data_IF_070986321226
#
_entry.id   IF_070986321226
#
_cell.length_a   1.000
_cell.length_b   1.000
_cell.length_c   1.000
_cell.angle_alpha   90.00
_cell.angle_beta   90.00
_cell.angle_gamma   90.00
#
_symmetry.space_group_name_H-M   'P 1'
#
loop_
_entity.id
_entity.type
_entity.pdbx_description
1 polymer ?
#
# COMPACT_ATOMS: atom_id res chain seq x y z
N UNK A 1 -15.94 -12.61 23.85
CA UNK A 1 -14.19 -12.68 23.20
C UNK A 1 -14.61 -12.50 22.05
N UNK A 2 -13.77 -11.43 21.17
CA UNK A 2 -13.82 -10.58 20.07
C UNK A 2 -13.27 -11.91 18.93
N UNK A 3 -13.97 -12.45 18.02
CA UNK A 3 -13.60 -13.10 16.96
C UNK A 3 -12.14 -12.63 16.43
N UNK A 4 -11.10 -13.21 15.68
CA UNK A 4 -9.93 -12.58 15.26
C UNK A 4 -10.18 -12.11 14.18
N UNK A 5 -10.00 -11.61 13.60
CA UNK A 5 -10.33 -10.55 12.05
C UNK A 5 -8.66 -11.09 11.38
N UNK A 6 -9.04 -11.04 10.11
CA UNK A 6 -7.78 -11.24 9.24
C UNK A 6 -7.29 -9.78 8.31
N UNK A 7 -6.40 -9.38 8.61
CA UNK A 7 -6.10 -7.73 8.37
C UNK A 7 -5.37 -8.05 7.37
N UNK A 8 -5.51 -7.72 6.26
CA UNK A 8 -4.32 -6.83 5.62
C UNK A 8 -3.65 -5.68 5.25
N UNK A 9 -2.11 -5.88 5.49
CA UNK A 9 -1.68 -4.77 5.47
C UNK A 9 -0.66 -4.37 4.40
N UNK A 10 -0.43 -3.54 3.80
CA UNK A 10 0.10 -3.46 2.40
C UNK A 10 0.99 -1.98 2.40
N UNK A 11 2.03 -1.86 3.07
CA UNK A 11 2.75 -0.62 2.22
C UNK A 11 3.22 0.12 0.75
N UNK A 12 3.62 0.98 0.71
CA UNK A 12 4.16 1.28 -0.79
C UNK A 12 5.44 1.05 -0.51
N UNK A 13 5.94 0.41 -1.85
CA UNK A 13 7.24 0.59 -2.15
C UNK A 13 8.22 1.02 -2.76
N UNK A 14 8.18 2.43 -2.20
CA UNK A 14 8.67 3.97 -2.60
C UNK A 14 10.15 4.04 -1.51
N UNK A 15 10.85 2.64 -1.05
CA UNK A 15 11.56 3.27 0.25
C UNK A 15 10.55 2.46 1.70
N UNK A 16 12.16 2.59 3.10
CA UNK A 16 11.79 1.57 3.43
C UNK A 16 11.02 2.91 4.92
N UNK A 17 10.83 3.63 4.66
CA UNK A 17 10.02 4.71 5.03
C UNK A 17 8.47 4.45 5.39
N UNK A 18 7.88 3.63 4.34
CA UNK A 18 6.80 3.18 4.58
C UNK A 18 6.25 1.78 5.06
N UNK A 19 7.02 0.95 4.53
CA UNK A 19 7.49 -0.41 5.71
C UNK A 19 7.57 0.26 7.23
N UNK A 20 8.55 0.87 7.47
CA UNK A 20 9.20 1.49 8.96
C UNK A 20 7.57 1.72 9.43
N UNK A 21 7.28 2.30 8.95
CA UNK A 21 5.70 3.03 9.46
C UNK A 21 4.33 2.19 9.95
N UNK A 22 4.44 1.40 9.17
CA UNK A 22 3.50 0.25 9.38
C UNK A 22 4.19 -0.82 10.32
N UNK A 23 4.88 -0.76 10.70
CA UNK A 23 5.57 -1.96 12.07
C UNK A 23 4.62 -1.56 13.01
N UNK A 24 4.73 -0.46 13.75
CA UNK A 24 3.69 -0.37 15.14
C UNK A 24 2.00 -0.68 14.38
N UNK A 25 1.52 -0.46 13.81
CA UNK A 25 0.04 -0.90 13.50
C UNK A 25 0.50 -2.25 13.15
N UNK A 26 1.21 -2.90 12.55
CA UNK A 26 1.09 -4.49 12.97
C UNK A 26 1.00 -4.95 14.03
N UNK A 27 2.20 -4.24 15.17
CA UNK A 27 2.56 -4.88 16.27
C UNK A 27 1.10 -4.60 16.73
N UNK A 28 0.09 -3.83 17.07
CA UNK A 28 -1.01 -3.09 17.13
C UNK A 28 -2.84 -4.14 16.91
N UNK A 29 -2.15 -4.44 16.11
CA UNK A 29 -3.30 -5.89 15.83
C UNK A 29 -3.17 -7.05 15.80
N UNK A 30 -1.93 -6.98 16.12
CA UNK A 30 -1.00 -8.80 16.45
C UNK A 30 -1.42 -8.79 18.26
N UNK A 31 -1.30 -7.35 18.84
CA UNK A 31 -1.48 -7.58 20.17
C UNK A 31 -3.28 -7.55 20.55
N UNK A 32 -3.53 -7.54 19.78
CA UNK A 32 -5.79 -7.60 20.19
C UNK A 32 -5.79 -8.51 19.25
N UNK A 33 -4.97 -9.57 19.20
CA UNK A 33 -5.20 -11.32 18.47
C UNK A 33 -5.85 -11.14 17.45
N UNK A 34 -6.05 -10.43 16.59
CA UNK A 34 -5.86 -10.10 15.04
C UNK A 34 -5.19 -11.41 14.06
N UNK A 35 -5.72 -11.86 13.57
CA UNK A 35 -4.46 -12.08 12.15
C UNK A 35 -4.06 -11.33 11.19
N UNK A 36 -2.81 -11.05 10.97
CA UNK A 36 -2.42 -10.03 10.30
C UNK A 36 -1.73 -11.26 8.95
N UNK A 37 -1.78 -10.50 7.78
CA UNK A 37 -0.61 -10.75 6.53
C UNK A 37 -0.74 -9.65 5.59
N UNK A 38 0.70 -9.70 5.72
CA UNK A 38 1.39 -8.67 4.94
C UNK A 38 1.68 -8.62 3.45
N UNK A 39 1.21 -7.67 2.64
CA UNK A 39 0.95 -7.72 1.31
C UNK A 39 1.46 -6.70 0.68
N UNK A 40 2.97 -6.53 -0.24
CA UNK A 40 3.38 -5.63 -1.04
C UNK A 40 4.56 -6.56 -2.42
N UNK A 41 5.59 -5.72 -2.04
CA UNK A 41 7.02 -6.08 -3.05
C UNK A 41 8.35 -5.65 -2.26
N UNK A 42 9.41 -6.00 -3.30
CA UNK A 42 10.54 -5.25 -3.33
C UNK A 42 10.95 -5.05 -1.93
N UNK A 43 11.85 -4.21 -1.57
CA UNK A 43 12.69 -3.99 -0.66
C UNK A 43 11.28 -3.83 1.24
N UNK A 44 10.32 -2.61 0.65
CA UNK A 44 9.24 -2.71 1.76
C UNK A 44 8.76 -4.29 2.28
N UNK A 45 8.55 -5.10 1.20
CA UNK A 45 8.09 -6.42 1.72
C UNK A 45 9.08 -7.16 2.57
N UNK A 46 10.36 -7.07 1.89
CA UNK A 46 11.33 -8.18 2.43
C UNK A 46 11.84 -7.74 3.78
N UNK A 47 11.65 -6.25 3.87
CA UNK A 47 11.64 -5.49 5.63
C UNK A 47 10.90 -5.99 6.55
N UNK A 48 9.31 -6.16 6.59
CA UNK A 48 8.47 -6.52 6.98
C UNK A 48 8.57 -8.00 7.13
N UNK A 49 9.23 -9.14 6.11
CA UNK A 49 9.25 -10.75 6.37
C UNK A 49 10.55 -10.77 7.50
N UNK A 50 11.50 -9.95 7.27
CA UNK A 50 12.40 -9.93 8.47
C UNK A 50 11.66 -9.80 9.82
N UNK A 51 10.97 -8.62 9.76
CA UNK A 51 10.49 -8.01 11.28
C UNK A 51 9.70 -9.36 11.78
N UNK A 52 8.89 -9.70 10.63
CA UNK A 52 7.70 -10.22 10.85
C UNK A 52 7.71 -11.73 10.60
N UNK A 53 8.49 -12.68 10.61
CA UNK A 53 9.02 -13.86 9.88
C UNK A 53 7.79 -14.86 10.18
N UNK A 54 7.05 -14.57 11.31
CA UNK A 54 5.75 -15.55 11.42
C UNK A 54 4.91 -15.26 10.24
N UNK A 55 4.66 -13.95 10.26
CA UNK A 55 3.78 -13.45 9.73
C UNK A 55 3.37 -13.98 8.26
N UNK A 56 1.93 -14.39 7.74
CA UNK A 56 2.04 -14.69 6.22
C UNK A 56 1.96 -13.55 5.70
N UNK A 57 3.14 -13.60 4.22
CA UNK A 57 3.01 -12.60 3.45
C UNK A 57 2.94 -13.08 1.55
N UNK A 58 2.80 -11.91 1.29
CA UNK A 58 1.94 -12.14 -0.43
C UNK A 58 2.69 -11.35 -1.18
N UNK A 59 3.46 -11.33 -2.34
CA UNK A 59 3.72 -10.72 -3.03
C UNK A 59 2.39 -9.99 -4.02
N UNK A 60 2.44 -8.85 -4.07
CA UNK A 60 1.64 -7.87 -4.89
C UNK A 60 2.29 -7.00 -6.03
N UNK A 61 1.96 -6.79 -7.23
CA UNK A 61 2.82 -6.14 -8.07
C UNK A 61 2.50 -4.69 -7.69
N UNK A 62 3.52 -3.80 -7.68
CA UNK A 62 3.62 -2.84 -7.10
C UNK A 62 4.61 -2.03 -8.53
N UNK A 63 3.94 -0.73 -8.88
CA UNK A 63 4.70 0.85 -9.26
C UNK A 63 5.94 1.07 -8.73
N UNK A 64 6.52 0.49 -9.58
CA UNK A 64 8.12 1.44 -8.94
C UNK A 64 8.58 2.64 -9.78
N UNK A 65 8.59 3.59 -9.07
CA UNK A 65 8.86 4.93 -9.52
C UNK A 65 10.74 5.30 -9.63
N UNK A 66 11.15 5.46 -10.52
CA UNK A 66 12.18 5.85 -11.43
C UNK A 66 12.63 7.46 -10.85
N UNK A 67 13.26 7.87 -9.71
CA UNK A 67 13.61 9.20 -9.24
C UNK A 67 14.77 9.41 -10.49
N UNK A 68 14.61 10.46 -11.83
CA UNK A 68 15.74 11.04 -12.13
C UNK A 68 16.16 12.06 -11.57
N UNK A 69 17.46 12.17 -11.02
CA UNK A 69 18.13 13.36 -10.82
C UNK A 69 18.34 14.74 -11.68
N UNK A 70 17.72 15.78 -11.81
CA UNK A 70 17.78 16.79 -13.10
C UNK A 70 16.44 17.05 -13.48
N UNK A 71 15.72 16.46 -13.42
CA UNK A 71 13.68 17.03 -14.58
C UNK A 71 12.87 17.05 -13.59
N UNK A 72 12.27 18.37 -13.71
CA UNK A 72 11.12 18.40 -13.15
C UNK A 72 10.29 16.95 -12.66
N UNK A 73 9.87 16.97 -11.55
CA UNK A 73 9.27 16.32 -10.48
C UNK A 73 7.93 15.90 -11.40
N UNK A 74 7.34 17.31 -11.61
CA UNK A 74 6.30 17.12 -12.26
C UNK A 74 5.95 16.54 -13.78
N UNK A 75 6.98 16.81 -14.56
CA UNK A 75 6.95 15.76 -15.68
C UNK A 75 7.18 14.50 -15.53
N UNK A 76 7.97 13.84 -14.49
CA UNK A 76 8.73 12.67 -14.36
C UNK A 76 6.99 12.05 -14.02
N UNK A 77 6.46 12.65 -12.95
CA UNK A 77 4.74 12.07 -12.66
C UNK A 77 4.09 12.56 -13.59
N UNK A 78 3.94 12.99 -14.07
CA UNK A 78 2.74 13.01 -15.84
C UNK A 78 3.09 12.17 -16.77
N UNK A 79 4.36 11.75 -17.13
CA UNK A 79 4.90 10.65 -18.00
C UNK A 79 4.73 8.74 -17.11
N UNK A 80 4.86 9.06 -16.13
CA UNK A 80 4.14 7.60 -15.04
C UNK A 80 3.04 7.83 -14.82
N UNK A 81 1.94 8.54 -15.39
CA UNK A 81 0.61 8.30 -14.55
C UNK A 81 -0.17 7.80 -15.38
N UNK A 82 0.01 6.98 -16.78
CA UNK A 82 -0.26 5.72 -17.46
C UNK A 82 0.08 4.32 -16.91
N UNK A 83 1.14 4.42 -16.29
CA UNK A 83 1.88 2.97 -15.72
C UNK A 83 1.00 3.04 -14.42
N UNK A 84 1.03 4.02 -13.24
CA UNK A 84 0.39 3.89 -12.36
C UNK A 84 -0.98 3.85 -12.70
N UNK A 85 -2.18 4.29 -13.25
CA UNK A 85 -3.12 3.23 -13.77
C UNK A 85 -2.98 1.52 -13.81
N UNK A 86 -1.81 1.44 -14.79
CA UNK A 86 -2.21 0.59 -15.10
C UNK A 86 -1.43 -0.86 -13.88
N UNK A 87 -0.49 -0.15 -13.33
CA UNK A 87 -0.22 -1.34 -11.69
C UNK A 87 -1.64 -0.89 -10.51
N UNK A 88 -2.01 0.36 -10.66
CA UNK A 88 -3.53 0.28 -9.53
C UNK A 88 -4.53 -0.59 -10.09
N UNK A 89 -4.52 -1.26 -11.63
CA UNK A 89 -5.36 -2.18 -11.42
C UNK A 89 -5.09 -3.71 -11.57
N UNK A 90 -3.50 -3.45 -11.85
CA UNK A 90 -3.09 -5.00 -11.51
C UNK A 90 -3.08 -5.43 -9.93
N UNK A 91 -2.89 -4.68 -8.94
CA UNK A 91 -3.22 -4.26 -7.39
C UNK A 91 -4.73 -4.40 -7.26
N UNK A 92 -5.27 -3.97 -7.57
CA UNK A 92 -6.99 -4.36 -7.50
C UNK A 92 -7.32 -5.53 -7.94
N UNK A 93 -6.94 -5.98 -9.18
CA UNK A 93 -7.14 -7.25 -9.42
C UNK A 93 -6.43 -8.55 -8.62
N UNK A 94 -5.69 -8.11 -8.15
CA UNK A 94 -4.34 -9.12 -6.95
C UNK A 94 -5.32 -8.71 -5.62
N UNK A 95 -5.89 -7.90 -5.00
CA UNK A 95 -6.46 -7.94 -4.25
C UNK A 95 -7.56 -8.74 -4.56
N UNK A 96 -8.54 -8.44 -5.23
CA UNK A 96 -9.83 -9.72 -5.34
C UNK A 96 -9.49 -10.74 -4.87
N UNK A 97 -8.72 -11.16 -5.44
CA UNK A 97 -8.05 -12.59 -5.20
C UNK A 97 -7.86 -13.41 -3.89
N UNK A 98 -6.99 -12.26 -3.55
CA UNK A 98 -6.74 -12.37 -2.39
C UNK A 98 -7.83 -12.24 -0.98
N UNK A 99 -8.40 -11.51 -1.10
CA UNK A 99 -9.76 -11.11 -0.43
C UNK A 99 -10.53 -12.25 -0.58
N UNK A 100 -10.79 -12.94 -1.59
CA UNK A 100 -11.50 -14.45 -1.52
C UNK A 100 -10.83 -15.80 -0.91
N UNK A 101 -9.70 -15.38 -1.30
CA UNK A 101 -8.76 -16.98 -0.87
C UNK A 101 -8.36 -16.84 0.67
N UNK A 102 -8.07 -15.74 1.28
CA UNK A 102 -7.64 -15.15 2.66
C UNK A 102 -8.41 -14.80 3.05
N UNK A 103 -10.15 -14.51 3.23
CA UNK A 103 -10.65 -14.02 3.77
C UNK A 103 -10.69 -12.89 4.22
N UNK A 104 -9.82 -12.08 3.94
CA UNK A 104 -9.60 -10.88 4.39
C UNK A 104 -10.67 -10.20 5.11
N UNK A 105 -11.07 -9.65 6.24
CA UNK A 105 -12.35 -8.81 7.19
C UNK A 105 -11.91 -7.23 6.97
N UNK A 106 -10.72 -7.08 7.08
CA UNK A 106 -10.28 -5.58 6.64
C UNK A 106 -9.00 -5.23 6.19
N UNK A 107 -8.58 -4.44 5.02
CA UNK A 107 -7.72 -3.69 4.65
C UNK A 107 -7.05 -2.30 4.85
N UNK A 108 -5.51 -2.28 5.66
CA UNK A 108 -4.95 -0.92 5.64
C UNK A 108 -4.30 -1.35 4.15
N UNK A 109 -4.25 0.37 3.68
CA UNK A 109 -3.46 0.29 2.83
C UNK A 109 -2.65 1.63 2.72
N UNK A 110 -1.24 1.65 2.76
CA UNK A 110 -0.67 3.17 2.75
C UNK A 110 0.12 3.24 1.28
N UNK A 111 -0.55 4.20 1.08
CA UNK A 111 -0.28 4.89 -0.26
C UNK A 111 -0.35 3.79 -1.68
N UNK A 112 -0.89 2.76 -1.25
CA UNK A 112 -1.46 2.56 -2.86
C UNK A 112 -3.00 2.08 -3.33
N UNK A 113 -3.15 3.00 -4.51
CA UNK A 113 -4.32 3.35 -4.57
C UNK A 113 -5.00 2.26 -5.23
N UNK A 114 -4.49 1.38 -5.76
CA UNK A 114 -5.45 -0.30 -6.55
C UNK A 114 -6.02 -0.93 -5.57
N UNK A 115 -5.66 -0.70 -3.57
CA UNK A 115 -5.74 -1.86 -2.51
C UNK A 115 -6.98 -1.06 -1.97
N UNK A 116 -8.20 -1.17 -2.23
CA UNK A 116 -9.65 -1.23 -1.94
C UNK A 116 -10.78 -2.30 -2.30
N UNK A 117 -11.22 -2.53 -1.57
CA UNK A 117 -12.69 -3.52 -2.14
C UNK A 117 -13.74 -3.26 -1.67
N UNK A 118 -15.12 -3.48 -2.00
CA UNK A 118 -16.45 -2.78 -2.12
C UNK A 118 -17.30 -3.27 -1.10
N UNK A 119 -16.62 -4.66 -0.37
CA UNK A 119 -17.16 -5.20 0.31
C UNK A 119 -16.42 -6.03 1.38
N UNK A 120 -15.25 -5.41 1.98
CA UNK A 120 -14.13 -5.41 2.62
C UNK A 120 -13.97 -3.94 3.45
N UNK A 121 -14.12 -3.19 4.47
CA UNK A 121 -13.88 -2.26 4.77
C UNK A 121 -11.72 -1.98 4.73
N UNK A 122 -11.83 -0.80 4.31
CA UNK A 122 -10.32 -0.46 4.05
C UNK A 122 -10.33 1.25 4.55
N UNK A 123 -9.09 1.03 5.30
CA UNK A 123 -8.07 2.52 5.54
C UNK A 123 -7.22 2.29 4.83
N UNK A 124 -6.95 3.65 4.22
CA UNK A 124 -5.65 4.43 3.68
C UNK A 124 -5.24 5.32 4.12
N UNK A 125 -4.20 4.99 4.35
CA UNK A 125 -3.18 6.14 4.64
C UNK A 125 -2.35 6.90 4.12
N UNK A 126 -2.04 7.81 3.99
CA UNK A 126 -1.29 8.55 3.00
C UNK A 126 -1.03 9.83 4.16
N UNK A 127 0.31 10.44 3.77
CA UNK A 127 0.96 11.57 4.58
C UNK A 127 0.98 12.92 3.04
N UNK A 128 -0.38 12.62 1.91
CA UNK A 128 -0.30 13.92 1.44
C UNK A 128 -1.63 14.21 0.89
N UNK A 129 -2.03 14.99 1.77
CA UNK A 129 -3.13 15.86 1.51
C UNK A 129 -3.39 16.98 0.83
N UNK A 130 -2.31 17.68 0.41
CA UNK A 130 -2.50 18.30 -0.64
C UNK A 130 -1.37 18.37 -1.45
N UNK A 131 -1.63 18.22 -2.94
CA UNK A 131 -0.43 18.11 -4.13
C UNK A 131 -0.67 19.14 -4.61
N UNK A 132 0.59 20.17 -4.08
CA UNK A 132 0.62 21.32 -4.98
C UNK A 132 1.00 21.38 -6.38
N UNK A 133 0.14 21.99 -7.06
CA UNK A 133 0.22 22.28 -8.08
C UNK A 133 1.31 23.07 -8.91
N UNK A 134 2.04 23.26 -10.06
CA UNK A 134 2.85 24.28 -10.38
C UNK A 134 2.25 25.68 -11.13
N UNK A 135 3.11 26.55 -10.69
CA UNK A 135 2.25 28.48 -10.60
C UNK A 135 1.16 28.09 -12.23
N UNK A 136 -0.09 28.52 -12.40
CA UNK A 136 -1.12 28.14 -13.17
C UNK A 136 -1.88 27.29 -12.99
N UNK A 137 -1.66 26.25 -12.42
CA UNK A 137 -2.85 25.43 -12.31
C UNK A 137 -3.21 24.87 -11.20
N UNK A 138 -3.42 26.40 -9.92
CA UNK A 138 -3.84 26.37 -8.84
C UNK A 138 -4.96 26.13 -9.19
N UNK A 139 -5.71 26.48 -9.63
CA UNK A 139 -7.58 26.31 -10.04
C UNK A 139 -7.79 25.30 -9.46
N UNK A 140 -6.68 23.97 -9.52
CA UNK A 140 -7.54 22.26 -9.58
C UNK A 140 -6.88 22.05 -8.17
N UNK A 141 -6.52 22.63 -6.89
CA UNK A 141 -5.76 22.44 -5.79
C UNK A 141 -7.76 22.52 -5.10
#
# INVERSE_FOLDING_TARGET
>A
MKTPRRILISPLDWGLGHASRIIPIINRYIEQGDNVIIAGSGMSLNLLQKQFPSLKSIEIPSFKMKYSAGKSQVWAVAKAFPRLIYYSIKEHKALKRIVKQEKIDFIISDNRFGLFHKSVPSAYITHQLLIKLPKGWTWLE
#
